data_IF_087077944142
#
_entry.id   IF_087077944142
#
_cell.length_a   1.000
_cell.length_b   1.000
_cell.length_c   1.000
_cell.angle_alpha   90.00
_cell.angle_beta   90.00
_cell.angle_gamma   90.00
#
_symmetry.space_group_name_H-M   'P 1'
#
loop_
_entity.id
_entity.type
_entity.pdbx_description
1 polymer ?
#
# COMPACT_ATOMS: atom_id res chain seq x y z
N UNK A 1 22.43 -22.57 -0.12
CA UNK A 1 21.69 -22.78 -1.06
C UNK A 1 21.71 -21.70 -2.02
N UNK A 2 21.89 -20.78 -2.96
CA UNK A 2 21.63 -19.98 -4.31
C UNK A 2 19.90 -19.60 -3.80
N UNK A 3 19.60 -18.28 -3.46
CA UNK A 3 18.36 -17.82 -3.18
C UNK A 3 17.67 -17.43 -4.48
N UNK A 4 16.45 -18.11 -4.74
CA UNK A 4 15.89 -18.05 -6.13
C UNK A 4 15.41 -15.97 -5.72
N UNK A 5 15.77 -15.59 -7.08
CA UNK A 5 15.66 -14.00 -6.96
C UNK A 5 13.48 -14.42 -6.78
N UNK A 6 13.24 -13.24 -6.12
CA UNK A 6 11.99 -13.08 -5.67
C UNK A 6 10.95 -12.14 -7.03
N UNK A 7 10.56 -12.59 -7.84
CA UNK A 7 9.75 -12.30 -9.26
C UNK A 7 9.31 -10.70 -9.01
N UNK A 8 9.38 -10.10 -10.11
CA UNK A 8 9.10 -8.73 -9.82
C UNK A 8 8.02 -9.02 -10.23
N UNK A 9 7.06 -8.18 -9.05
CA UNK A 9 6.03 -7.90 -9.32
C UNK A 9 5.16 -6.06 -8.72
N UNK A 10 3.98 -5.65 -8.93
CA UNK A 10 3.65 -4.66 -8.34
C UNK A 10 3.72 -5.21 -6.78
N UNK A 11 3.58 -5.61 -6.30
CA UNK A 11 3.43 -6.04 -4.79
C UNK A 11 4.81 -5.99 -4.21
N UNK A 12 5.62 -6.58 -5.01
CA UNK A 12 7.36 -6.51 -4.66
C UNK A 12 7.72 -5.35 -4.77
N UNK A 13 7.10 -4.34 -5.72
CA UNK A 13 7.87 -2.83 -6.26
C UNK A 13 7.17 -2.03 -4.61
N UNK A 14 6.11 -2.15 -4.34
CA UNK A 14 4.98 -2.12 -3.13
C UNK A 14 5.69 -1.97 -1.51
N UNK A 15 6.08 -3.53 -1.80
CA UNK A 15 6.59 -3.76 -0.27
C UNK A 15 8.36 -3.48 -0.36
N UNK A 16 8.92 -3.31 -1.20
CA UNK A 16 10.23 -2.38 -1.17
C UNK A 16 10.49 -1.02 -1.09
N UNK A 17 9.41 -0.23 -1.92
CA UNK A 17 8.79 1.09 -1.46
C UNK A 17 8.13 0.88 0.03
N UNK A 18 8.05 0.57 0.73
CA UNK A 18 7.58 0.67 1.96
C UNK A 18 8.43 0.09 2.64
N UNK A 19 9.27 -0.62 2.63
CA UNK A 19 10.67 -1.23 3.54
C UNK A 19 11.77 -0.07 3.52
N UNK A 20 11.96 0.72 2.13
CA UNK A 20 12.63 1.85 1.98
C UNK A 20 12.25 2.96 2.56
N UNK A 21 10.74 3.24 3.02
CA UNK A 21 10.59 4.72 3.73
C UNK A 21 10.28 4.20 4.97
N UNK A 22 10.21 3.30 5.45
CA UNK A 22 10.38 2.94 6.84
C UNK A 22 12.40 2.69 7.56
N UNK A 23 13.52 2.46 6.23
CA UNK A 23 14.45 2.43 6.46
C UNK A 23 15.07 3.93 6.28
N UNK A 24 14.41 4.42 5.70
CA UNK A 24 14.56 6.06 5.60
C UNK A 24 14.00 7.25 6.66
N UNK A 25 13.17 6.97 7.37
CA UNK A 25 12.79 7.81 8.05
C UNK A 25 13.00 6.71 9.51
N UNK A 26 13.85 5.66 9.80
CA UNK A 26 14.72 5.41 10.77
C UNK A 26 16.28 5.59 11.12
N UNK A 27 16.55 6.37 10.00
CA UNK A 27 18.16 6.36 9.23
C UNK A 27 18.77 7.30 10.40
N UNK A 28 18.25 8.70 10.81
CA UNK A 28 18.75 9.47 12.20
C UNK A 28 19.16 8.56 13.37
N UNK A 29 18.48 7.57 13.56
CA UNK A 29 18.29 7.10 15.26
C UNK A 29 19.34 5.62 14.68
N UNK A 30 19.44 4.96 13.32
CA UNK A 30 20.44 4.07 13.74
C UNK A 30 21.88 4.67 13.10
N UNK A 31 21.68 5.54 12.63
CA UNK A 31 23.02 5.94 12.30
C UNK A 31 23.72 6.56 13.34
N UNK A 32 23.27 6.75 14.43
CA UNK A 32 23.56 6.86 16.30
C UNK A 32 24.45 5.90 16.87
N UNK A 33 23.83 4.81 16.13
CA UNK A 33 24.37 3.35 16.93
C UNK A 33 25.54 2.89 16.08
N UNK A 34 25.87 3.08 14.64
CA UNK A 34 26.61 2.66 13.68
C UNK A 34 28.60 3.46 13.86
N UNK A 35 29.44 3.03 13.88
CA UNK A 35 30.81 3.38 13.93
C UNK A 35 30.96 4.53 13.06
N UNK A 36 31.58 5.72 13.08
CA UNK A 36 31.76 6.43 12.38
C UNK A 36 32.03 6.71 10.31
N UNK A 37 32.70 5.46 10.37
CA UNK A 37 32.91 5.01 9.34
C UNK A 37 32.21 4.52 8.62
N UNK A 38 31.24 3.65 8.98
CA UNK A 38 30.23 3.21 9.01
C UNK A 38 29.28 3.91 7.47
N UNK A 39 28.67 4.97 8.45
CA UNK A 39 27.71 5.96 8.57
C UNK A 39 27.42 6.10 6.76
N UNK A 40 28.68 6.91 5.93
CA UNK A 40 28.50 6.82 4.70
C UNK A 40 27.97 6.05 4.30
N UNK A 41 28.66 4.90 4.32
CA UNK A 41 28.06 3.46 3.57
C UNK A 41 26.64 2.99 4.12
N UNK A 42 25.93 3.00 5.20
CA UNK A 42 24.66 3.15 5.52
C UNK A 42 23.70 3.91 4.54
N UNK A 43 24.40 5.49 4.66
CA UNK A 43 23.64 6.19 3.94
C UNK A 43 23.45 6.05 2.40
N UNK A 44 24.38 5.70 1.55
CA UNK A 44 24.22 5.41 0.57
C UNK A 44 23.63 4.33 0.22
N UNK A 45 23.86 3.26 0.96
CA UNK A 45 22.76 1.94 0.80
C UNK A 45 21.32 2.50 0.91
N UNK A 46 20.78 3.14 1.97
CA UNK A 46 19.50 3.91 2.20
C UNK A 46 19.18 4.74 0.74
N UNK A 47 19.65 5.52 0.45
CA UNK A 47 19.15 6.34 -0.24
C UNK A 47 19.75 6.00 -1.85
N UNK A 48 21.21 5.47 -2.41
CA UNK A 48 21.29 5.82 -3.97
C UNK A 48 21.57 4.63 -4.03
N UNK A 49 21.32 3.26 -3.26
CA UNK A 49 21.45 1.94 -3.35
C UNK A 49 19.78 1.10 -3.23
N UNK A 50 18.97 1.89 -2.87
CA UNK A 50 17.67 2.13 -2.38
C UNK A 50 17.53 0.29 -1.74
N UNK A 51 18.27 0.36 -1.09
CA UNK A 51 18.20 -0.65 0.43
C UNK A 51 19.03 -2.23 -0.08
N UNK A 52 19.60 -2.18 -1.50
CA UNK A 52 20.24 -3.15 -1.86
C UNK A 52 21.92 -3.02 -1.46
N UNK A 53 22.41 -3.90 -1.15
CA UNK A 53 23.58 -4.12 -0.29
C UNK A 53 24.53 -5.16 -1.53
N UNK A 54 25.53 -4.25 -1.92
CA UNK A 54 26.59 -5.65 -2.43
C UNK A 54 27.63 -5.80 -1.37
N UNK A 55 28.34 -7.27 -2.06
CA UNK A 55 29.27 -7.83 -1.60
C UNK A 55 30.03 -6.69 0.10
N UNK A 56 30.53 -5.87 -0.62
CA UNK A 56 31.60 -4.52 0.11
C UNK A 56 30.66 -3.88 1.00
N UNK A 57 29.23 -3.80 0.60
CA UNK A 57 28.57 -3.36 1.58
C UNK A 57 28.33 -4.13 2.98
N UNK A 58 28.08 -5.53 2.58
CA UNK A 58 27.64 -6.30 3.47
C UNK A 58 28.52 -6.94 4.16
N UNK A 59 29.98 -6.53 3.75
CA UNK A 59 30.74 -6.66 4.45
C UNK A 59 31.69 -5.82 5.62
N UNK A 60 30.93 -4.70 5.47
CA UNK A 60 30.84 -3.62 6.52
C UNK A 60 29.94 -3.53 7.32
N UNK A 61 28.36 -3.58 6.97
CA UNK A 61 27.39 -3.63 7.39
C UNK A 61 26.24 -4.43 7.64
N UNK A 62 26.53 -5.89 7.27
CA UNK A 62 25.96 -7.13 8.09
C UNK A 62 25.86 -7.22 9.16
N UNK A 63 27.20 -7.24 10.50
CA UNK A 63 27.28 -7.52 11.59
C UNK A 63 26.62 -6.25 12.02
N UNK A 64 26.74 -5.23 12.81
CA UNK A 64 25.74 -4.02 12.82
C UNK A 64 24.59 -4.58 12.90
N UNK A 65 24.42 -4.55 11.26
CA UNK A 65 22.85 -4.51 11.41
C UNK A 65 21.60 -5.67 11.22
N UNK A 66 22.57 -7.28 11.68
CA UNK A 66 22.24 -8.16 12.43
C UNK A 66 21.66 -8.15 14.04
N UNK A 67 23.28 -7.52 14.83
CA UNK A 67 22.95 -6.97 15.94
C UNK A 67 21.87 -5.95 16.54
N UNK A 68 21.36 -5.25 15.70
CA UNK A 68 20.15 -4.23 16.22
C UNK A 68 18.83 -5.05 15.80
N UNK A 69 18.85 -6.38 14.47
CA UNK A 69 17.72 -6.54 13.81
C UNK A 69 17.34 -8.07 15.05
N UNK A 70 18.31 -7.90 16.19
CA UNK A 70 17.88 -9.32 17.33
C UNK A 70 18.35 -8.63 18.54
N UNK A 71 18.03 -7.24 18.76
CA UNK A 71 17.71 -6.76 20.06
C UNK A 71 16.45 -6.04 20.45
N UNK A 72 15.85 -6.07 20.05
CA UNK A 72 14.65 -5.07 20.04
C UNK A 72 14.34 -4.54 21.51
N UNK A 73 14.87 -4.63 22.43
CA UNK A 73 14.36 -4.06 24.04
C UNK A 73 15.40 -2.87 24.32
N UNK A 74 16.64 -2.94 23.44
CA UNK A 74 17.25 -1.97 23.32
C UNK A 74 17.11 -0.90 22.52
N UNK A 75 16.81 -1.04 21.49
CA UNK A 75 16.44 0.40 20.35
C UNK A 75 15.77 0.04 19.27
N UNK A 76 14.17 -0.13 19.57
CA UNK A 76 12.96 -0.15 18.92
C UNK A 76 13.25 0.37 17.63
N UNK A 77 13.53 1.40 17.37
CA UNK A 77 13.42 2.35 16.42
C UNK A 77 14.99 1.73 15.46
N UNK A 78 16.13 1.35 15.72
CA UNK A 78 17.24 1.06 15.05
C UNK A 78 16.87 -0.48 14.99
N UNK A 79 16.08 -1.40 15.24
CA UNK A 79 15.79 -2.67 15.61
C UNK A 79 14.66 -2.72 13.92
N UNK A 80 13.22 -1.90 14.38
CA UNK A 80 13.03 -1.58 13.02
C UNK A 80 13.33 -1.50 11.54
N UNK A 81 14.23 -0.65 11.90
CA UNK A 81 14.82 -0.06 10.55
C UNK A 81 15.83 -1.03 10.01
N UNK A 82 16.82 -1.63 10.83
CA UNK A 82 17.36 -2.65 10.20
C UNK A 82 16.84 -3.89 10.14
N UNK A 83 15.90 -4.16 10.73
CA UNK A 83 14.94 -5.27 10.27
C UNK A 83 14.17 -4.94 8.14
N UNK A 84 14.03 -3.92 8.24
CA UNK A 84 12.97 -3.20 7.12
C UNK A 84 14.61 -3.47 6.46
N UNK A 85 15.71 -2.69 6.18
CA UNK A 85 16.82 -3.23 5.50
C UNK A 85 16.69 -4.24 4.87
N UNK A 86 16.90 -5.30 6.11
CA UNK A 86 17.62 -6.03 5.89
C UNK A 86 16.55 -7.21 5.02
N UNK A 87 15.46 -6.99 5.24
CA UNK A 87 14.35 -7.53 4.19
C UNK A 87 14.05 -6.84 2.58
N UNK A 88 14.43 -5.81 2.80
CA UNK A 88 14.49 -5.21 1.41
C UNK A 88 15.69 -5.55 0.68
N UNK A 89 17.14 -5.69 0.98
CA UNK A 89 18.09 -6.58 1.22
C UNK A 89 18.26 -7.87 0.60
N UNK A 90 17.34 -8.48 1.00
CA UNK A 90 16.92 -9.58 0.49
C UNK A 90 15.87 -10.27 -0.33
N UNK A 91 14.98 -9.25 -0.71
CA UNK A 91 13.88 -9.20 -1.50
C UNK A 91 14.73 -9.14 -3.12
N UNK A 92 15.50 -8.08 -2.94
CA UNK A 92 16.84 -7.52 -3.98
C UNK A 92 17.74 -8.42 -4.38
N UNK A 93 17.57 -9.78 -3.75
CA UNK A 93 19.10 -10.41 -3.79
C UNK A 93 20.41 -10.43 -3.40
N UNK A 94 20.19 -9.22 -2.29
CA UNK A 94 21.56 -8.45 -2.00
C UNK A 94 22.37 -9.42 -0.75
N UNK A 95 23.65 -8.66 -0.58
CA UNK A 95 24.85 -9.53 -0.18
C UNK A 95 24.24 -10.11 1.34
N UNK A 96 23.32 -9.31 1.88
CA UNK A 96 23.31 -9.88 3.15
C UNK A 96 22.03 -10.93 2.95
N UNK A 97 21.76 -11.54 2.32
CA UNK A 97 20.46 -13.06 2.25
C UNK A 97 20.48 -13.96 3.77
N UNK A 98 21.25 -13.71 5.00
CA UNK A 98 21.47 -14.29 5.95
C UNK A 98 19.80 -14.89 6.18
N UNK A 99 19.85 -16.31 7.34
CA UNK A 99 19.11 -16.68 8.01
C UNK A 99 17.76 -16.01 8.82
N UNK A 100 17.33 -14.81 7.93
CA UNK A 100 16.59 -14.17 8.62
C UNK A 100 15.21 -14.29 8.97
N UNK A 101 14.51 -15.91 8.40
CA UNK A 101 13.50 -16.15 8.02
C UNK A 101 12.75 -16.67 10.12
N UNK A 102 13.88 -16.87 11.03
CA UNK A 102 13.25 -17.13 12.37
C UNK A 102 12.77 -16.04 13.06
N UNK A 103 13.74 -14.88 12.38
CA UNK A 103 12.88 -13.32 13.21
C UNK A 103 11.50 -13.23 13.22
N UNK A 104 10.45 -14.07 12.49
CA UNK A 104 8.83 -13.62 12.35
C UNK A 104 8.91 -14.07 13.96
N UNK A 105 8.95 -15.37 14.08
CA UNK A 105 8.41 -16.41 15.10
C UNK A 105 9.23 -15.40 16.30
N UNK A 106 10.47 -15.52 16.64
CA UNK A 106 11.16 -14.54 17.67
C UNK A 106 10.15 -13.53 17.96
N UNK A 107 9.91 -12.46 17.01
CA UNK A 107 9.54 -11.08 17.20
C UNK A 107 8.41 -10.51 17.00
N UNK A 108 7.41 -11.56 16.42
CA UNK A 108 6.53 -11.06 15.68
C UNK A 108 5.13 -10.06 16.90
N UNK A 109 5.89 -10.51 18.12
CA UNK A 109 4.62 -9.64 18.91
C UNK A 109 4.97 -8.16 19.12
N UNK A 110 6.73 -7.98 19.22
CA UNK A 110 7.34 -6.66 18.79
C UNK A 110 7.04 -5.87 17.81
N UNK A 111 6.94 -6.67 16.55
CA UNK A 111 6.43 -5.97 15.15
C UNK A 111 5.01 -5.48 15.07
N UNK A 112 4.15 -6.48 15.77
CA UNK A 112 2.75 -6.16 15.84
C UNK A 112 2.83 -4.73 17.03
N UNK A 113 3.22 -4.60 17.80
CA UNK A 113 3.31 -2.87 18.63
C UNK A 113 3.73 -1.76 18.21
N UNK A 114 4.32 -2.23 16.69
CA UNK A 114 5.11 -0.84 15.91
C UNK A 114 4.21 -0.64 15.69
N UNK A 115 4.27 0.95 14.71
CA UNK A 115 2.88 2.06 14.21
C UNK A 115 2.83 1.19 13.02
N UNK A 116 1.14 1.40 12.94
CA UNK A 116 0.58 0.57 11.67
C UNK A 116 1.05 0.86 10.27
N UNK A 117 1.89 2.09 9.58
CA UNK A 117 2.34 1.96 8.31
C UNK A 117 3.59 0.69 8.54
N UNK A 118 4.83 1.03 9.49
CA UNK A 118 5.79 -0.33 9.70
C UNK A 118 5.50 -1.43 9.94
N UNK A 119 4.12 -1.11 11.00
CA UNK A 119 3.89 -3.09 11.33
C UNK A 119 3.70 -3.76 9.56
N UNK A 120 3.01 -3.23 8.79
CA UNK A 120 2.62 -3.50 7.91
C UNK A 120 3.51 -3.80 6.69
N UNK A 121 4.28 -2.61 6.37
CA UNK A 121 5.84 -3.06 5.48
C UNK A 121 6.83 -4.13 5.85
N UNK A 122 6.76 -4.46 7.11
CA UNK A 122 7.58 -5.36 7.98
C UNK A 122 6.97 -6.87 7.82
N UNK A 123 5.60 -6.58 7.89
CA UNK A 123 5.02 -8.14 7.78
C UNK A 123 5.05 -8.16 6.39
N UNK A 124 4.43 -7.65 5.14
CA UNK A 124 4.60 -7.62 3.60
C UNK A 124 6.11 -7.74 3.48
N UNK A 125 7.03 -7.20 3.98
CA UNK A 125 8.13 -7.50 3.59
C UNK A 125 8.78 -9.34 4.01
N UNK A 126 8.77 -9.85 5.31
CA UNK A 126 8.58 -10.94 5.09
C UNK A 126 8.14 -11.95 4.58
N UNK A 127 6.63 -11.83 4.53
CA UNK A 127 5.89 -12.38 3.10
C UNK A 127 6.24 -12.53 1.81
N UNK A 128 7.08 -11.67 1.23
CA UNK A 128 7.56 -11.58 0.10
C UNK A 128 9.49 -11.93 0.13
N UNK A 129 9.64 -12.04 1.16
CA UNK A 129 11.12 -12.19 1.13
C UNK A 129 11.21 -13.88 1.14
N UNK A 130 10.25 -14.58 1.97
CA UNK A 130 10.18 -16.05 2.77
C UNK A 130 8.94 -17.18 2.30
N UNK A 131 7.86 -16.00 1.40
CA UNK A 131 6.90 -16.72 0.78
C UNK A 131 6.28 -17.40 1.92
N UNK A 132 4.98 -18.32 2.10
CA UNK A 132 4.34 -19.52 2.60
C UNK A 132 5.15 -19.46 3.51
N UNK A 133 6.48 -19.72 3.72
CA UNK A 133 6.99 -20.25 5.07
C UNK A 133 6.84 -19.56 6.83
N UNK A 134 5.73 -18.07 6.18
CA UNK A 134 5.71 -17.54 7.38
C UNK A 134 4.79 -17.93 7.98
N UNK A 135 3.90 -18.44 7.43
CA UNK A 135 2.03 -19.17 7.66
C UNK A 135 1.91 -20.53 8.82
N UNK A 136 2.48 -21.29 8.92
CA UNK A 136 2.31 -22.73 9.67
C UNK A 136 2.56 -22.05 11.51
N UNK A 137 3.85 -21.63 11.10
CA UNK A 137 4.11 -21.34 12.90
C UNK A 137 3.91 -19.78 13.44
N UNK A 138 2.52 -19.94 13.27
CA UNK A 138 1.91 -18.50 14.33
C UNK A 138 1.72 -17.30 13.24
N UNK A 139 0.28 -17.82 12.72
CA UNK A 139 -0.23 -16.86 11.40
C UNK A 139 0.14 -15.84 11.80
N UNK A 140 0.26 -14.80 10.47
CA UNK A 140 -0.01 -13.58 10.20
C UNK A 140 -1.61 -12.99 10.27
N UNK A 141 -2.02 -12.27 11.55
CA UNK A 141 -3.23 -11.39 11.60
C UNK A 141 -3.61 -10.59 10.45
N UNK A 142 -4.79 -10.03 10.16
CA UNK A 142 -5.21 -9.33 8.97
C UNK A 142 -4.51 -7.96 9.39
N UNK A 143 -4.83 -7.60 10.80
CA UNK A 143 -4.20 -6.52 11.31
C UNK A 143 -2.95 -6.30 11.34
N UNK A 144 -2.04 -7.05 10.75
CA UNK A 144 -0.87 -6.82 10.80
C UNK A 144 -0.24 -6.88 9.86
N UNK A 145 -1.42 -6.56 8.52
CA UNK A 145 -1.10 -6.03 7.33
C UNK A 145 -1.64 -4.76 6.62
N UNK A 146 -2.40 -4.42 7.37
CA UNK A 146 -3.55 -2.98 7.20
C UNK A 146 -2.59 -1.91 7.86
N UNK A 147 -2.48 -0.98 7.23
CA UNK A 147 -2.02 0.26 7.96
C UNK A 147 -3.01 1.08 8.02
N UNK A 148 -3.95 1.09 7.68
CA UNK A 148 -4.98 2.54 8.04
C UNK A 148 -6.30 0.94 8.71
N UNK A 149 -7.20 1.74 9.97
CA UNK A 149 -8.21 0.91 10.21
C UNK A 149 -9.64 0.54 9.23
N UNK A 150 -10.08 0.07 9.20
CA UNK A 150 -11.40 0.30 8.08
C UNK A 150 -12.16 0.51 8.50
N UNK A 151 -12.97 0.52 9.32
CA UNK A 151 -14.00 1.52 9.86
C UNK A 151 -14.12 2.61 9.68
N UNK A 152 -12.54 3.46 9.80
CA UNK A 152 -12.18 4.81 10.00
C UNK A 152 -11.83 5.38 8.25
N UNK A 153 -11.52 4.46 7.53
CA UNK A 153 -11.37 4.72 6.30
C UNK A 153 -12.56 4.78 5.28
N UNK A 154 -13.64 3.39 5.81
CA UNK A 154 -15.25 3.92 5.17
C UNK A 154 -15.92 4.89 5.77
N UNK A 155 -15.96 5.66 6.95
CA UNK A 155 -16.18 6.55 7.15
C UNK A 155 -15.70 8.10 6.89
N UNK A 156 -14.23 8.16 6.23
CA UNK A 156 -14.05 9.04 5.42
C UNK A 156 -14.21 8.95 4.26
N UNK A 157 -14.34 7.85 3.80
CA UNK A 157 -14.73 7.68 2.30
C UNK A 157 -15.86 7.89 2.24
N UNK A 158 -17.07 7.57 2.90
CA UNK A 158 -18.38 7.94 3.00
C UNK A 158 -18.39 9.53 3.24
N UNK A 159 -17.81 10.51 3.82
CA UNK A 159 -17.42 11.77 3.85
C UNK A 159 -17.61 12.64 2.78
N UNK A 160 -16.52 11.69 1.79
CA UNK A 160 -16.08 12.60 0.40
C UNK A 160 -17.06 12.01 -0.12
N UNK A 161 -17.64 11.06 -0.75
CA UNK A 161 -19.15 10.67 -1.39
C UNK A 161 -19.96 11.43 -1.33
N UNK A 162 -20.32 11.88 0.40
CA UNK A 162 -21.43 12.66 0.57
C UNK A 162 -21.46 14.11 0.78
N UNK A 163 -20.11 14.71 0.32
CA UNK A 163 -19.67 16.01 0.28
C UNK A 163 -19.98 16.66 -1.19
N UNK A 164 -20.41 15.54 -2.28
CA UNK A 164 -21.15 15.89 -3.23
C UNK A 164 -22.52 16.52 -3.42
N UNK A 165 -22.29 17.92 -3.96
CA UNK A 165 -22.91 19.27 -4.21
C UNK A 165 -24.13 18.63 -4.98
N UNK A 166 -25.26 19.55 -4.99
CA UNK A 166 -26.95 18.79 -5.82
C UNK A 166 -26.34 18.83 -7.00
N UNK A 167 -25.48 20.22 -7.78
CA UNK A 167 -24.59 20.43 -9.14
C UNK A 167 -23.71 19.06 -9.50
N UNK A 168 -23.27 18.62 -8.56
CA UNK A 168 -21.84 17.64 -9.02
C UNK A 168 -23.13 16.39 -8.81
N UNK A 169 -23.79 16.21 -8.57
CA UNK A 169 -24.72 14.88 -8.78
C UNK A 169 -25.41 14.80 -9.86
N UNK A 170 -26.15 16.21 -10.46
CA UNK A 170 -26.70 16.11 -11.96
C UNK A 170 -25.51 16.14 -12.91
N UNK A 171 -24.63 16.86 -12.38
CA UNK A 171 -22.97 16.70 -13.49
C UNK A 171 -23.10 15.15 -13.82
N UNK A 172 -22.98 13.77 -12.67
CA UNK A 172 -22.83 12.70 -12.88
C UNK A 172 -23.76 12.11 -13.20
N UNK A 173 -25.06 12.64 -13.40
CA UNK A 173 -26.11 11.30 -14.02
C UNK A 173 -26.59 12.35 -15.55
N UNK A 174 -25.71 13.43 -16.22
CA UNK A 174 -26.11 12.89 -17.16
C UNK A 174 -25.10 12.58 -18.29
N UNK A 175 -24.28 11.84 -17.40
CA UNK A 175 -23.19 10.70 -18.37
C UNK A 175 -24.68 9.23 -18.49
N UNK A 176 -25.76 9.66 -17.88
CA UNK A 176 -26.69 8.85 -18.79
C UNK A 176 -27.37 8.70 -19.84
N UNK A 177 -28.01 8.29 -20.30
CA UNK A 177 -29.53 9.07 -21.44
C UNK A 177 -30.29 9.47 -20.92
N UNK A 178 -30.62 10.42 -21.62
CA UNK A 178 -32.16 11.67 -21.20
C UNK A 178 -33.19 10.61 -20.25
N UNK A 179 -33.56 8.98 -20.60
CA UNK A 179 -34.60 8.44 -20.19
C UNK A 179 -34.56 8.11 -18.70
N UNK A 180 -32.94 7.45 -18.21
CA UNK A 180 -32.69 6.88 -17.31
C UNK A 180 -32.39 8.01 -16.60
N UNK A 181 -31.81 9.23 -16.84
CA UNK A 181 -31.11 10.51 -15.55
C UNK A 181 -31.90 10.60 -14.19
N UNK A 182 -33.13 10.73 -14.56
CA UNK A 182 -33.93 10.82 -13.01
C UNK A 182 -33.80 9.59 -12.13
N UNK A 183 -33.95 8.11 -12.63
CA UNK A 183 -33.58 6.78 -12.15
C UNK A 183 -32.12 7.16 -12.02
N UNK A 184 -31.38 7.12 -12.22
CA UNK A 184 -29.83 7.57 -11.66
C UNK A 184 -29.84 8.39 -10.24
N UNK A 185 -30.01 9.81 -10.57
CA UNK A 185 -30.36 10.68 -9.92
C UNK A 185 -30.71 10.26 -8.81
N UNK A 186 -31.97 9.61 -8.47
CA UNK A 186 -32.68 8.79 -7.48
C UNK A 186 -32.03 7.94 -6.94
N UNK A 187 -31.37 7.06 -7.80
CA UNK A 187 -30.11 6.05 -6.65
C UNK A 187 -29.15 6.64 -6.44
N UNK A 188 -28.71 7.63 -6.78
CA UNK A 188 -27.83 8.39 -6.68
C UNK A 188 -27.69 8.72 -4.86
N UNK A 189 -28.70 9.31 -4.76
CA UNK A 189 -29.38 10.06 -3.59
C UNK A 189 -29.71 9.06 -2.55
N UNK A 190 -30.48 7.95 -2.75
CA UNK A 190 -30.39 7.51 -2.04
C UNK A 190 -29.19 6.12 -1.56
N UNK A 191 -28.47 6.32 -2.55
CA UNK A 191 -26.97 5.18 -1.82
C UNK A 191 -26.47 6.58 -1.11
N UNK A 192 -26.07 7.72 -1.44
CA UNK A 192 -25.69 8.83 -0.39
C UNK A 192 -26.11 9.02 0.64
N UNK A 193 -27.89 8.95 0.69
CA UNK A 193 -28.17 8.98 2.30
C UNK A 193 -28.14 7.92 2.96
N UNK A 194 -27.97 6.41 2.93
CA UNK A 194 -27.97 5.53 3.20
C UNK A 194 -26.44 5.00 3.21
N UNK A 195 -25.96 3.71 2.81
CA UNK A 195 -24.99 3.07 3.28
C UNK A 195 -23.62 3.37 2.49
N UNK A 196 -23.71 3.95 1.39
CA UNK A 196 -22.85 4.85 0.03
C UNK A 196 -22.23 3.03 -0.50
N UNK A 197 -22.59 2.13 -0.44
CA UNK A 197 -22.36 0.64 -1.14
C UNK A 197 -23.15 0.70 -2.25
N UNK A 198 -22.44 0.96 -3.70
CA UNK A 198 -23.01 0.76 -4.68
C UNK A 198 -23.94 -1.01 -5.20
N UNK A 199 -23.50 -1.55 -4.86
CA UNK A 199 -24.02 -3.02 -4.97
C UNK A 199 -24.97 -3.24 -4.58
N UNK A 200 -25.50 -2.64 -3.09
CA UNK A 200 -27.52 -3.03 -2.37
C UNK A 200 -27.86 -2.21 -3.04
N UNK A 201 -27.91 -1.09 -3.94
CA UNK A 201 -28.89 -0.87 -5.10
C UNK A 201 -28.73 -1.22 -6.16
N UNK A 202 -28.33 -2.52 -6.26
CA UNK A 202 -28.59 -3.00 -7.65
C UNK A 202 -27.14 -3.19 -8.74
N UNK A 203 -27.23 -3.42 -9.78
CA UNK A 203 -25.90 -3.77 -10.36
C UNK A 203 -25.87 -2.45 -11.74
N UNK A 204 -27.03 -1.42 -12.04
CA UNK A 204 -27.13 -0.73 -13.07
C UNK A 204 -27.27 0.72 -12.17
N UNK A 205 -28.04 1.12 -11.44
CA UNK A 205 -28.40 2.12 -11.32
C UNK A 205 -27.79 2.35 -9.43
N UNK A 206 -27.12 3.24 -9.33
CA UNK A 206 -26.54 4.43 -10.00
C UNK A 206 -24.81 4.04 -10.55
N UNK A 207 -24.99 2.70 -10.15
CA UNK A 207 -23.38 2.07 -10.63
C UNK A 207 -22.87 3.04 -11.71
N UNK A 208 -24.14 2.62 -12.99
CA UNK A 208 -23.11 2.94 -14.19
C UNK A 208 -22.21 4.45 -14.26
N UNK A 209 -23.33 5.28 -13.80
CA UNK A 209 -22.77 6.66 -14.32
C UNK A 209 -22.06 7.31 -13.16
N UNK A 210 -21.74 6.52 -12.08
CA UNK A 210 -20.78 6.61 -10.77
C UNK A 210 -19.44 6.31 -11.30
N UNK A 211 -19.45 5.02 -11.85
CA UNK A 211 -18.02 4.08 -12.13
C UNK A 211 -17.36 5.11 -13.71
N UNK A 212 -18.20 5.90 -14.51
CA UNK A 212 -18.16 6.53 -15.62
C UNK A 212 -17.40 7.93 -15.25
N UNK A 213 -17.93 8.59 -14.10
CA UNK A 213 -17.53 9.39 -13.63
C UNK A 213 -16.00 9.62 -12.56
N UNK A 214 -16.05 8.07 -12.66
CA UNK A 214 -14.84 7.81 -11.15
C UNK A 214 -13.66 7.31 -12.23
N UNK A 215 -13.79 7.91 -13.77
CA UNK A 215 -12.62 7.64 -14.54
C UNK A 215 -12.19 8.69 -15.40
N UNK A 216 -13.19 10.07 -14.90
CA UNK A 216 -13.31 11.38 -15.21
C UNK A 216 -12.29 12.36 -14.39
N UNK A 217 -11.26 12.69 -14.26
CA UNK A 217 -10.61 14.01 -13.54
C UNK A 217 -10.92 15.12 -13.37
N UNK A 218 -11.70 15.02 -14.94
CA UNK A 218 -12.03 16.83 -14.89
C UNK A 218 -13.70 16.66 -14.54
N UNK A 219 -14.51 15.64 -14.26
CA UNK A 219 -15.98 15.49 -13.98
C UNK A 219 -15.82 16.75 -11.97
N UNK A 220 -16.85 16.79 -12.33
CA UNK A 220 -16.97 17.47 -10.58
C UNK A 220 -17.06 16.57 -9.54
N UNK A 221 -18.12 15.20 -9.81
CA UNK A 221 -18.10 14.32 -9.14
C UNK A 221 -16.75 13.29 -8.87
N UNK A 222 -16.04 13.52 -9.40
CA UNK A 222 -14.72 12.50 -9.87
C UNK A 222 -14.24 11.82 -8.29
N UNK A 223 -13.94 12.99 -7.31
CA UNK A 223 -13.58 12.43 -5.63
C UNK A 223 -14.80 11.46 -5.50
N UNK A 224 -15.63 12.33 -5.39
CA UNK A 224 -17.30 11.40 -4.52
C UNK A 224 -17.43 10.01 -5.10
N UNK A 225 -17.24 10.31 -6.78
CA UNK A 225 -17.06 8.65 -7.60
C UNK A 225 -16.71 8.18 -6.93
N UNK A 226 -15.40 8.05 -6.91
CA UNK A 226 -14.02 7.65 -6.73
C UNK A 226 -14.53 6.62 -5.11
N UNK A 227 -15.07 7.43 -4.61
CA UNK A 227 -15.05 7.48 -3.04
C UNK A 227 -15.90 6.38 -3.03
N UNK A 228 -16.74 6.68 -3.67
CA UNK A 228 -17.91 5.34 -3.99
C UNK A 228 -17.72 3.78 -4.63
N UNK A 229 -17.05 4.31 -5.33
CA UNK A 229 -16.13 2.98 -6.26
C UNK A 229 -15.60 2.02 -5.05
N UNK A 230 -14.41 2.43 -4.21
CA UNK A 230 -13.31 1.92 -3.24
C UNK A 230 -14.25 1.58 -2.61
N UNK A 231 -15.40 2.23 -1.95
CA UNK A 231 -16.23 1.66 0.12
C UNK A 231 -17.30 0.10 -1.19
N UNK A 232 -17.87 0.35 -2.42
CA UNK A 232 -18.17 -0.93 -3.09
C UNK A 232 -17.43 -1.81 -3.32
N UNK A 233 -15.62 -1.75 -3.42
CA UNK A 233 -14.77 -2.80 -3.76
C UNK A 233 -14.41 -3.19 -2.49
N UNK A 234 -14.56 -2.48 -1.68
CA UNK A 234 -14.04 -3.00 -0.02
C UNK A 234 -15.14 -4.13 0.58
N UNK A 235 -16.57 -3.96 0.03
CA UNK A 235 -17.56 -5.11 0.14
C UNK A 235 -17.48 -5.96 -0.55
N UNK A 236 -17.16 -6.10 -1.83
CA UNK A 236 -16.84 -7.26 -3.06
C UNK A 236 -15.45 -7.46 -2.95
N UNK A 237 -14.63 -7.19 -2.45
CA UNK A 237 -13.22 -7.16 -1.89
C UNK A 237 -12.20 -7.11 -3.32
N UNK A 238 -12.99 -6.13 -4.50
CA UNK A 238 -12.95 -5.64 -5.90
C UNK A 238 -13.10 -6.78 -6.81
N UNK A 239 -13.93 -7.72 -6.49
CA UNK A 239 -14.45 -9.14 -7.28
C UNK A 239 -14.48 -8.81 -8.87
N UNK A 240 -13.77 -7.65 -9.17
CA UNK A 240 -13.98 -7.50 -10.90
C UNK A 240 -12.97 -6.93 -11.32
N UNK A 241 -11.71 -6.36 -10.38
CA UNK A 241 -10.78 -5.74 -10.40
C UNK A 241 -10.54 -4.17 -11.16
N UNK A 242 -12.26 -4.22 -10.42
CA UNK A 242 -12.00 -2.76 -11.03
C UNK A 242 -11.09 -1.32 -10.51
N UNK A 243 -10.90 -1.50 -9.18
CA UNK A 243 -9.86 -0.51 -8.76
C UNK A 243 -8.11 -1.11 -9.26
N UNK A 244 -8.05 -2.00 -9.73
CA UNK A 244 -6.77 -2.57 -9.91
C UNK A 244 -6.87 -1.90 -11.00
N UNK A 245 -7.61 -1.32 -12.15
CA UNK A 245 -7.52 -1.06 -13.28
C UNK A 245 -8.04 0.39 -13.60
N UNK A 246 -8.61 0.58 -12.15
CA UNK A 246 -8.55 2.57 -12.00
C UNK A 246 -7.21 2.61 -11.79
N UNK A 247 -6.37 2.38 -10.95
CA UNK A 247 -5.27 2.53 -10.48
C UNK A 247 -4.07 2.54 -11.67
N UNK A 248 -4.32 1.64 -12.28
CA UNK A 248 -3.39 1.39 -13.58
C UNK A 248 -3.42 2.51 -14.85
N UNK A 249 -4.56 2.63 -14.69
CA UNK A 249 -4.91 3.99 -15.83
C UNK A 249 -4.80 5.38 -14.92
N UNK A 250 -4.76 5.74 -13.70
CA UNK A 250 -4.94 7.13 -13.03
C UNK A 250 -4.81 7.39 -11.92
N UNK A 251 -3.50 6.56 -11.24
CA UNK A 251 -2.44 6.86 -10.31
C UNK A 251 -2.32 8.24 -10.56
N UNK A 252 -1.67 8.70 -11.06
CA UNK A 252 -1.30 10.16 -11.23
C UNK A 252 -2.73 11.39 -11.29
N UNK A 253 -3.35 11.04 -11.50
CA UNK A 253 -5.23 11.47 -11.16
C UNK A 253 -5.32 11.63 -9.63
N UNK A 254 -5.06 10.24 -9.22
CA UNK A 254 -5.46 10.54 -7.58
C UNK A 254 -3.98 11.07 -6.67
N UNK A 255 -2.93 11.56 -7.19
CA UNK A 255 -1.93 12.08 -6.40
C UNK A 255 -2.04 13.47 -6.62
N UNK A 256 -2.73 14.02 -7.69
CA UNK A 256 -3.24 15.09 -8.22
C UNK A 256 -3.92 15.70 -7.56
N UNK A 257 -5.36 14.87 -6.51
CA UNK A 257 -6.26 15.41 -5.95
C UNK A 257 -6.26 16.65 -5.32
N UNK A 258 -6.54 17.29 -4.58
CA UNK A 258 -6.85 18.12 -3.55
C UNK A 258 -6.64 17.28 -2.57
N UNK A 259 -5.59 18.27 -1.40
CA UNK A 259 -5.16 17.54 -0.38
C UNK A 259 -6.69 16.41 0.76
N UNK A 260 -7.52 17.50 0.56
CA UNK A 260 -8.64 17.12 1.30
C UNK A 260 -9.84 15.75 1.29
N UNK A 261 -9.50 15.71 0.10
CA UNK A 261 -9.87 14.16 -0.87
C UNK A 261 -8.54 12.74 -0.97
N UNK A 262 -7.37 13.57 -1.51
CA UNK A 262 -6.60 12.78 -1.72
C UNK A 262 -5.74 11.48 -0.83
N UNK A 263 -5.62 12.08 0.67
CA UNK A 263 -5.56 11.35 1.59
C UNK A 263 -5.91 9.93 1.82
N UNK A 264 -7.43 10.36 1.86
CA UNK A 264 -8.73 9.08 2.50
C UNK A 264 -8.81 8.48 0.98
N UNK A 265 -8.72 8.75 -0.43
CA UNK A 265 -8.40 7.56 -1.55
C UNK A 265 -7.36 7.37 -1.49
N UNK A 266 -6.22 7.78 -1.42
CA UNK A 266 -5.12 6.59 -1.50
C UNK A 266 -4.91 5.88 -0.37
N UNK A 267 -5.61 6.10 0.79
CA UNK A 267 -5.44 5.57 2.03
C UNK A 267 -6.46 4.01 1.69
N UNK A 268 -7.42 4.59 0.57
CA UNK A 268 -8.48 3.63 -0.10
C UNK A 268 -7.71 2.29 -0.77
N UNK A 269 -7.08 2.76 -1.82
CA UNK A 269 -6.23 2.00 -2.53
C UNK A 269 -5.33 1.15 -2.14
N UNK A 270 -4.55 1.92 -0.87
CA UNK A 270 -3.80 1.17 0.39
C UNK A 270 -4.45 0.06 0.39
N UNK A 271 -5.40 -0.21 1.21
CA UNK A 271 -5.80 -0.96 2.19
C UNK A 271 -6.28 -1.98 1.07
N UNK A 272 -6.61 -1.86 -0.58
CA UNK A 272 -7.10 -2.96 -1.15
C UNK A 272 -6.11 -3.30 -1.75
N UNK A 273 -4.62 -3.06 -1.62
CA UNK A 273 -3.22 -3.61 -1.84
C UNK A 273 -3.36 -4.53 -0.85
N UNK A 274 -3.38 -4.04 0.48
CA UNK A 274 -2.86 -4.54 1.73
C UNK A 274 -4.08 -6.15 2.18
N UNK A 275 -4.86 -6.18 1.75
CA UNK A 275 -6.22 -7.22 1.99
C UNK A 275 -6.00 -7.99 0.67
N UNK A 276 -5.83 -7.75 -0.17
CA UNK A 276 -6.06 -8.48 -1.70
C UNK A 276 -4.66 -9.30 -1.81
N UNK A 277 -3.96 -10.60 -2.09
CA UNK A 277 -2.48 -10.97 -2.30
C UNK A 277 -2.73 -10.38 -4.09
N UNK A 278 -4.33 -10.74 -4.56
CA UNK A 278 -4.10 -10.74 -5.97
C UNK A 278 -4.65 -8.71 -6.74
N UNK A 279 -4.48 -8.36 -5.90
CA UNK A 279 -4.45 -7.12 -6.71
C UNK A 279 -3.33 -6.77 -7.55
N UNK A 280 -2.96 -6.53 -8.55
CA UNK A 280 -1.87 -6.51 -9.67
C UNK A 280 -2.71 -5.52 -10.60
N UNK A 281 -2.42 -4.18 -10.05
CA UNK A 281 -3.27 -3.36 -11.09
C UNK A 281 -2.13 -3.24 -12.62
N UNK A 282 -1.18 -4.19 -12.45
CA UNK A 282 -0.11 -4.35 -14.19
C UNK A 282 -0.06 -5.29 -14.28
N UNK A 283 -0.75 -6.28 -13.94
CA UNK A 283 -0.44 -7.84 -14.52
C UNK A 283 -0.05 -7.84 -15.59
N UNK A 284 -0.66 -7.27 -16.18
CA UNK A 284 -0.51 -7.37 -18.27
C UNK A 284 1.11 -6.59 -18.28
N UNK A 285 1.48 -6.34 -17.87
CA UNK A 285 2.86 -5.81 -18.23
C UNK A 285 4.01 -6.61 -17.74
N UNK A 286 5.41 -6.51 -18.11
CA UNK A 286 6.35 -7.31 -18.01
C UNK A 286 6.97 -6.56 -17.08
N UNK A 287 8.29 -7.27 -16.35
CA UNK A 287 8.96 -6.76 -15.07
C UNK A 287 9.59 -5.41 -15.33
N UNK A 288 10.30 -5.40 -16.95
CA UNK A 288 10.71 -4.00 -17.32
C UNK A 288 9.91 -2.88 -17.80
N UNK A 289 8.68 -3.08 -17.83
CA UNK A 289 7.44 -1.86 -17.79
C UNK A 289 7.18 -1.42 -16.32
N UNK A 290 7.31 -2.46 -15.23
CA UNK A 290 7.25 -2.69 -14.29
C UNK A 290 8.18 -1.94 -13.04
N UNK A 291 9.22 -2.06 -13.69
CA UNK A 291 10.41 -1.02 -12.78
C UNK A 291 10.15 0.16 -13.69
N UNK A 292 10.30 0.51 -14.83
CA UNK A 292 9.86 2.04 -15.42
C UNK A 292 9.01 2.94 -15.17
N UNK A 293 7.65 2.17 -15.11
CA UNK A 293 6.84 2.96 -15.20
C UNK A 293 5.41 2.52 -13.82
N UNK A 294 5.82 1.91 -13.36
CA UNK A 294 4.67 1.34 -12.15
C UNK A 294 4.58 2.78 -11.01
N UNK A 295 3.54 2.79 -10.93
CA UNK A 295 3.58 3.71 -9.80
C UNK A 295 3.01 3.16 -8.36
N UNK A 296 3.99 2.97 -7.42
CA UNK A 296 3.26 2.37 -6.49
C UNK A 296 2.40 3.49 -5.47
N UNK A 297 1.55 2.94 -5.02
CA UNK A 297 0.83 3.49 -3.95
C UNK A 297 1.64 4.04 -2.63
N UNK A 298 1.33 5.59 -2.58
CA UNK A 298 2.23 5.64 -1.38
C UNK A 298 2.25 5.41 -0.13
N UNK A 299 3.17 5.31 0.81
CA UNK A 299 3.45 5.23 2.13
C UNK A 299 2.87 6.36 2.86
N UNK A 300 2.15 5.48 3.85
CA UNK A 300 1.81 6.26 4.47
C UNK A 300 2.88 6.73 6.02
N UNK A 301 3.17 8.34 5.62
CA UNK A 301 4.67 8.72 6.67
C UNK A 301 4.29 8.36 8.21
N UNK A 302 4.83 7.26 8.63
CA UNK A 302 4.65 7.33 10.37
C UNK A 302 4.28 8.11 10.67
#
# INVERSE_FOLDING_TARGET
MRHSPVPVTFQTLQTLSDLRSVAATGFGDLATCFRPEHKPVLRRVIFDQHCRMSEADGGKLAEDLMRFATRPDVDPASFMTSTALLLADRIQGGAVAGEFAPHWGLYRDIYRRAPSPVRAAITHGFRRAFGGAIGDEGSVAARDLVTFDGDDLRRLLCRIARSMTAGMRDSVCTLADEETRAVHRHALDNCLSGSCILSEYGGWFPGEVVEKASLDAENPGYAGCTALVLLDAFETRDAKDKMAFRWERQADGYLRMPPEFRAAIIAGFRNLHEMAIEWQPYDSWTPGDLLEKAVVVPFAKP
#
